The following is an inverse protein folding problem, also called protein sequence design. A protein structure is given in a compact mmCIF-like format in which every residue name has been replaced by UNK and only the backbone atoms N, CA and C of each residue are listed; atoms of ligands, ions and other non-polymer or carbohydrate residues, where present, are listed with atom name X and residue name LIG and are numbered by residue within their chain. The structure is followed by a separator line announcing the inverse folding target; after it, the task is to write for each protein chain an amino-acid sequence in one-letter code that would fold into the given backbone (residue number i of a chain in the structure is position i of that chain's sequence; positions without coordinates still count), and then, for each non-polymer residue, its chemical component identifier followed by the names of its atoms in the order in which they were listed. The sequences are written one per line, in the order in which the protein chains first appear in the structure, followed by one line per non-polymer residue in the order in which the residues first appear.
data_IF_148873793420
#
_entry.id   IF_148873793420
#
_cell.length_a   1.000
_cell.length_b   1.000
_cell.length_c   1.000
_cell.angle_alpha   90.00
_cell.angle_beta   90.00
_cell.angle_gamma   90.00
#
_symmetry.space_group_name_H-M   'P 1'
#
loop_
_entity.id
_entity.type
_entity.pdbx_description
1 polymer ?
#
# COMPACT_ATOMS: atom_id res chain seq x y z
N UNK A 1 2.05 16.65 -0.97
CA UNK A 1 1.79 15.28 -1.10
C UNK A 1 0.21 14.95 -1.12
N UNK A 2 0.31 13.37 -1.21
CA UNK A 2 -0.92 13.02 -1.63
C UNK A 2 -1.20 12.08 -1.03
N UNK A 3 -2.28 11.36 -0.64
CA UNK A 3 -2.13 9.98 0.60
C UNK A 3 -3.63 9.50 0.02
N UNK A 4 -3.75 8.36 -0.09
CA UNK A 4 -4.33 7.60 -0.61
C UNK A 4 -4.40 5.78 0.16
N UNK A 5 -5.84 6.03 0.43
CA UNK A 5 -5.91 4.92 1.77
C UNK A 5 -7.00 3.84 0.78
N UNK A 6 -7.19 2.71 0.28
CA UNK A 6 -8.15 2.13 0.22
C UNK A 6 -8.09 0.31 0.25
N UNK A 7 -8.90 -0.09 0.47
CA UNK A 7 -9.17 -1.05 0.66
C UNK A 7 -8.54 -2.39 -0.75
N UNK A 8 -8.80 -1.42 -1.82
CA UNK A 8 -8.70 -2.14 -3.40
C UNK A 8 -7.03 -2.75 -3.49
N UNK A 9 -7.07 -3.93 -3.89
CA UNK A 9 -5.85 -4.16 -4.35
C UNK A 9 -5.28 -3.84 -5.48
N UNK A 10 -6.36 -3.89 -6.36
CA UNK A 10 -6.20 -3.76 -7.44
C UNK A 10 -5.70 -2.36 -7.99
N UNK A 11 -6.34 -1.54 -7.13
CA UNK A 11 -5.83 -0.08 -7.61
C UNK A 11 -4.86 0.33 -7.32
N UNK A 12 -4.10 -0.34 -5.82
CA UNK A 12 -2.45 -0.09 -5.30
C UNK A 12 -1.34 -0.78 -5.92
N UNK A 13 -2.17 -2.26 -7.51
CA UNK A 13 -0.90 -2.74 -8.09
C UNK A 13 -0.89 -1.70 -8.77
N UNK A 14 -2.03 -0.94 -9.73
CA UNK A 14 -1.49 -0.47 -10.93
C UNK A 14 -1.25 1.14 -10.92
N UNK A 15 -1.27 1.44 -9.75
CA UNK A 15 -0.41 2.81 -9.16
C UNK A 15 1.16 2.64 -8.95
N UNK A 16 1.68 1.52 -8.86
CA UNK A 16 3.43 1.04 -8.69
C UNK A 16 3.99 2.29 -8.22
N UNK A 17 3.67 2.76 -6.59
CA UNK A 17 4.17 3.29 -5.89
C UNK A 17 3.76 2.93 -4.88
N UNK A 18 5.11 3.46 -3.63
CA UNK A 18 5.13 3.06 -2.18
C UNK A 18 3.65 2.87 -1.73
N UNK A 19 3.66 1.63 -1.11
CA UNK A 19 2.48 1.16 -0.28
C UNK A 19 3.08 0.99 1.18
N UNK A 20 2.14 1.60 2.03
CA UNK A 20 1.97 1.32 3.39
C UNK A 20 1.11 0.16 4.22
N UNK A 21 1.36 -0.62 4.76
CA UNK A 21 0.37 -1.80 4.99
C UNK A 21 0.42 -1.51 6.46
N UNK A 22 -1.27 -1.40 6.94
CA UNK A 22 -1.23 -1.14 8.19
C UNK A 22 -2.35 -2.28 8.88
N UNK A 23 -2.57 -2.46 9.90
CA UNK A 23 -3.10 -3.73 11.26
C UNK A 23 -3.23 -3.14 12.26
N UNK A 24 -4.53 -3.10 12.79
CA UNK A 24 -4.64 -2.78 14.31
C UNK A 24 -3.50 -1.53 14.92
N UNK A 25 -3.61 -0.45 14.05
CA UNK A 25 -2.68 0.62 14.45
C UNK A 25 -1.45 0.51 14.34
N UNK A 26 -1.07 -0.34 13.60
CA UNK A 26 0.77 -0.44 13.78
C UNK A 26 0.88 -0.86 12.13
N UNK A 27 1.62 0.09 11.41
CA UNK A 27 2.25 -0.53 10.50
C UNK A 27 3.40 -2.21 9.97
N UNK A 28 2.44 -2.83 9.45
CA UNK A 28 3.46 -4.32 9.54
C UNK A 28 4.09 -4.32 7.90
N UNK A 29 3.86 -3.82 7.15
CA UNK A 29 4.47 -3.63 5.52
C UNK A 29 5.08 -2.28 5.22
N UNK A 30 6.13 -1.64 4.54
CA UNK A 30 6.16 -0.74 3.81
C UNK A 30 7.53 -0.90 2.79
N UNK A 31 6.52 -1.19 1.41
CA UNK A 31 6.77 -1.28 0.35
C UNK A 31 7.20 -0.21 -0.65
N UNK A 32 8.18 0.29 -0.71
CA UNK A 32 9.18 1.33 -1.95
C UNK A 32 8.55 1.33 -3.17
N UNK A 33 8.73 -0.05 -3.55
CA UNK A 33 8.19 -0.15 -5.14
C UNK A 33 6.96 -0.31 -5.83
N UNK A 34 6.05 -0.82 -5.03
CA UNK A 34 4.24 -0.34 -5.11
C UNK A 34 4.21 -2.23 -5.80
N UNK A 35 4.80 -3.04 -5.05
CA UNK A 35 4.06 -4.57 -5.65
C UNK A 35 3.33 -5.12 -4.37
N UNK A 36 2.49 -4.91 -4.22
CA UNK A 36 1.53 -5.61 -2.90
C UNK A 36 2.05 -7.21 -3.75
N UNK A 37 2.28 -7.89 -2.05
CA UNK A 37 3.19 -9.22 -2.71
C UNK A 37 2.45 -9.70 -1.69
N UNK A 38 1.13 -10.38 -1.73
CA UNK A 38 0.53 -11.60 -1.72
C UNK A 38 0.23 -12.55 -2.49
#
# INVERSE_FOLDING_TARGET
TVILTTHNRGVIDSIKKRVITMEKGKIIRDDKEGKYVI
#
